data_IF_929004199970
#
_entry.id   IF_929004199970
#
_cell.length_a   1.000
_cell.length_b   1.000
_cell.length_c   1.000
_cell.angle_alpha   90.00
_cell.angle_beta   90.00
_cell.angle_gamma   90.00
#
_symmetry.space_group_name_H-M   'P 1'
#
loop_
_entity.id
_entity.type
_entity.pdbx_description
1 polymer ?
#
# COMPACT_ATOMS: atom_id res chain seq x y z
N UNK A 1 13.26 -30.32 -50.42
CA UNK A 1 12.61 -29.17 -49.20
C UNK A 1 12.61 -29.61 -48.79
N UNK A 2 12.98 -29.45 -47.44
CA UNK A 2 13.09 -30.10 -46.06
C UNK A 2 11.82 -29.48 -44.97
N UNK A 3 10.68 -29.94 -44.94
CA UNK A 3 9.56 -29.56 -44.09
C UNK A 3 9.70 -29.50 -42.41
N UNK A 4 9.75 -28.36 -41.55
CA UNK A 4 9.71 -28.17 -40.75
C UNK A 4 9.22 -27.19 -39.85
N UNK A 5 8.32 -26.53 -39.62
CA UNK A 5 8.01 -25.54 -38.19
C UNK A 5 8.93 -26.05 -36.88
N UNK A 6 9.59 -25.25 -36.15
CA UNK A 6 9.95 -25.11 -35.03
C UNK A 6 10.00 -23.88 -34.33
N UNK A 7 8.63 -23.76 -33.33
CA UNK A 7 8.81 -22.58 -32.57
C UNK A 7 9.84 -22.79 -31.62
N UNK A 8 10.91 -21.84 -32.25
CA UNK A 8 11.36 -20.80 -30.90
C UNK A 8 12.75 -20.85 -31.05
N UNK A 9 13.71 -21.64 -31.60
CA UNK A 9 15.26 -21.31 -31.89
C UNK A 9 15.89 -21.70 -33.29
N UNK A 10 16.50 -21.27 -33.63
CA UNK A 10 17.44 -21.14 -35.12
C UNK A 10 18.72 -22.06 -34.64
N UNK A 11 19.30 -23.02 -35.40
CA UNK A 11 20.04 -23.68 -35.37
C UNK A 11 21.42 -23.35 -34.75
N UNK A 12 21.57 -21.83 -34.76
CA UNK A 12 22.45 -21.00 -33.50
C UNK A 12 22.52 -20.89 -32.10
N UNK A 13 21.12 -21.38 -31.73
CA UNK A 13 20.82 -21.06 -30.51
C UNK A 13 20.34 -19.49 -30.20
N UNK A 14 20.51 -18.75 -31.34
CA UNK A 14 19.28 -17.61 -31.22
C UNK A 14 17.78 -17.54 -31.61
N UNK A 15 17.35 -16.87 -30.76
CA UNK A 15 15.52 -16.59 -31.23
C UNK A 15 15.86 -15.89 -32.88
N UNK A 16 14.78 -16.06 -33.13
CA UNK A 16 14.40 -14.95 -34.62
C UNK A 16 14.12 -13.82 -34.10
N UNK A 17 14.28 -13.19 -35.52
CA UNK A 17 14.48 -11.82 -35.25
C UNK A 17 13.26 -11.22 -35.22
N UNK A 18 13.19 -10.18 -34.33
CA UNK A 18 12.35 -9.69 -33.28
C UNK A 18 11.47 -10.45 -31.78
N UNK A 19 12.29 -11.30 -31.32
CA UNK A 19 12.41 -11.90 -30.26
C UNK A 19 13.80 -11.47 -29.40
N UNK A 20 12.93 -11.36 -28.08
CA UNK A 20 14.81 -11.58 -26.76
C UNK A 20 14.86 -13.16 -26.17
N UNK A 21 16.15 -12.95 -25.82
CA UNK A 21 16.13 -14.35 -25.72
C UNK A 21 16.35 -14.31 -24.18
N UNK A 22 15.83 -14.89 -23.07
CA UNK A 22 15.64 -15.00 -21.70
C UNK A 22 16.54 -15.36 -21.42
N UNK A 23 16.83 -15.36 -19.98
CA UNK A 23 18.26 -15.97 -19.31
C UNK A 23 18.36 -17.56 -19.16
N UNK A 24 16.60 -18.01 -19.09
CA UNK A 24 16.23 -19.41 -19.06
C UNK A 24 16.63 -20.04 -20.40
N UNK A 25 16.84 -19.42 -22.03
CA UNK A 25 16.99 -19.87 -23.10
C UNK A 25 15.75 -20.31 -23.74
N UNK A 26 14.72 -19.53 -23.17
CA UNK A 26 13.71 -19.17 -24.36
C UNK A 26 13.53 -18.16 -24.83
N UNK A 27 12.36 -17.87 -26.32
CA UNK A 27 12.20 -16.52 -26.47
C UNK A 27 11.07 -16.19 -26.53
N UNK A 28 10.95 -14.91 -26.39
CA UNK A 28 9.60 -13.95 -26.10
C UNK A 28 9.79 -13.14 -26.98
N UNK A 29 8.25 -12.38 -27.78
CA UNK A 29 7.99 -11.01 -28.28
C UNK A 29 8.93 -10.29 -27.76
N UNK A 30 9.58 -9.61 -28.97
CA UNK A 30 10.31 -8.01 -28.28
C UNK A 30 9.39 -7.11 -27.48
N UNK A 31 8.08 -7.38 -28.08
CA UNK A 31 7.04 -6.17 -27.48
C UNK A 31 6.66 -6.90 -25.97
N UNK A 32 6.59 -7.95 -25.63
CA UNK A 32 6.62 -8.56 -24.27
C UNK A 32 7.81 -8.35 -23.02
N UNK A 33 8.71 -7.65 -23.88
CA UNK A 33 9.89 -7.29 -22.63
C UNK A 33 9.41 -6.21 -21.96
N UNK A 34 9.62 -5.67 -20.75
CA UNK A 34 8.99 -4.82 -19.62
C UNK A 34 7.57 -4.46 -19.92
N UNK A 35 6.64 -5.61 -20.21
CA UNK A 35 5.11 -5.28 -20.46
C UNK A 35 4.32 -5.40 -18.93
N UNK A 36 5.16 -5.71 -17.87
CA UNK A 36 4.75 -6.31 -16.49
C UNK A 36 4.53 -7.64 -16.32
N UNK A 37 4.51 -8.15 -17.54
CA UNK A 37 4.06 -10.17 -17.40
C UNK A 37 5.72 -11.23 -17.58
N UNK A 38 5.76 -11.93 -16.68
CA UNK A 38 6.86 -12.85 -16.94
C UNK A 38 6.13 -13.56 -18.10
N UNK A 39 6.88 -13.50 -19.29
CA UNK A 39 6.77 -14.18 -20.44
C UNK A 39 7.72 -15.17 -20.15
N UNK A 40 9.45 -15.00 -20.05
CA UNK A 40 9.63 -15.91 -19.70
C UNK A 40 9.85 -17.30 -19.02
N UNK A 41 9.06 -16.73 -17.92
CA UNK A 41 8.63 -17.65 -16.92
C UNK A 41 10.13 -17.75 -15.47
N UNK A 42 11.31 -17.40 -16.44
CA UNK A 42 11.97 -17.01 -15.15
C UNK A 42 12.10 -15.35 -15.19
N UNK A 43 11.16 -14.39 -15.41
CA UNK A 43 11.50 -13.23 -15.49
C UNK A 43 12.40 -12.13 -15.98
N UNK A 44 13.21 -12.67 -16.60
CA UNK A 44 14.61 -12.23 -17.23
C UNK A 44 13.83 -10.81 -17.90
N UNK A 45 12.68 -11.31 -18.87
CA UNK A 45 12.27 -10.14 -19.42
C UNK A 45 11.49 -8.72 -18.79
N UNK A 46 11.48 -8.84 -17.67
CA UNK A 46 10.86 -8.02 -16.50
C UNK A 46 11.86 -7.43 -15.54
N UNK A 47 13.35 -7.96 -15.78
CA UNK A 47 14.69 -7.71 -14.68
C UNK A 47 15.28 -6.36 -15.22
N UNK A 48 15.25 -5.86 -16.50
CA UNK A 48 16.20 -4.28 -16.90
C UNK A 48 15.16 -4.01 -17.86
N UNK A 49 14.65 -3.25 -17.11
CA UNK A 49 13.13 -2.41 -17.85
C UNK A 49 13.33 -1.02 -16.77
N UNK A 50 14.69 -0.49 -17.94
CA UNK A 50 14.73 1.03 -17.86
C UNK A 50 13.96 1.67 -18.48
N UNK A 51 12.52 1.59 -17.93
CA UNK A 51 11.87 2.80 -18.24
C UNK A 51 10.07 1.99 -18.42
N UNK A 52 9.89 1.27 -17.55
CA UNK A 52 8.48 0.53 -17.60
C UNK A 52 7.56 0.89 -16.64
N UNK A 53 6.35 1.23 -17.01
CA UNK A 53 5.28 1.60 -16.57
C UNK A 53 4.67 0.46 -15.31
N UNK A 54 5.43 1.13 -14.04
CA UNK A 54 5.13 0.20 -12.79
C UNK A 54 3.68 1.55 -12.05
N UNK A 55 2.55 0.75 -12.31
CA UNK A 55 1.50 1.43 -11.98
C UNK A 55 1.53 1.28 -10.72
N UNK A 56 2.29 1.71 -9.91
CA UNK A 56 1.87 1.87 -8.42
C UNK A 56 1.31 3.31 -8.00
N UNK A 57 0.37 3.58 -8.34
CA UNK A 57 -0.39 4.64 -8.67
C UNK A 57 -1.57 4.07 -7.88
N UNK A 58 -2.05 2.81 -7.83
CA UNK A 58 -3.30 2.15 -6.84
C UNK A 58 -2.45 1.97 -5.35
N UNK A 59 -1.52 1.53 -5.48
CA UNK A 59 -0.97 0.93 -4.50
C UNK A 59 -0.68 1.92 -3.36
N UNK A 60 0.03 2.97 -4.18
CA UNK A 60 0.31 4.60 -3.49
C UNK A 60 -0.51 5.00 -3.09
N UNK A 61 -1.78 5.03 -3.82
CA UNK A 61 -3.01 5.29 -3.19
C UNK A 61 -3.66 5.02 -2.33
N UNK A 62 -3.34 3.34 -2.29
CA UNK A 62 -4.42 2.86 -1.30
C UNK A 62 -3.63 2.91 0.04
N UNK A 63 -2.15 3.24 -0.06
CA UNK A 63 -1.42 3.34 1.05
C UNK A 63 -1.36 4.75 2.11
N UNK A 64 -1.51 5.74 0.88
CA UNK A 64 -2.17 7.57 1.12
C UNK A 64 -3.40 6.78 1.91
N UNK A 65 -4.47 6.50 1.16
CA UNK A 65 -5.54 6.26 2.10
C UNK A 65 -5.89 5.78 3.30
N UNK A 66 -5.01 4.59 3.41
CA UNK A 66 -4.49 4.19 4.84
C UNK A 66 -4.04 4.96 5.67
N UNK A 67 -3.23 5.87 5.36
CA UNK A 67 -2.13 6.21 6.10
C UNK A 67 -3.09 7.89 6.73
N UNK A 68 -3.74 8.46 5.46
CA UNK A 68 -4.77 9.72 6.05
C UNK A 68 -6.12 9.18 6.55
N UNK A 69 -6.37 7.66 6.75
CA UNK A 69 -7.54 6.72 7.05
C UNK A 69 -6.88 7.28 9.04
N UNK A 70 -5.97 6.19 9.07
CA UNK A 70 -5.09 5.83 10.47
C UNK A 70 -4.71 7.63 10.84
N UNK A 71 -4.27 8.54 10.18
CA UNK A 71 -3.73 9.57 10.72
C UNK A 71 -4.76 10.15 11.23
N UNK A 72 -6.14 10.26 10.45
CA UNK A 72 -7.58 10.95 10.81
C UNK A 72 -8.12 10.37 11.53
N UNK A 73 -8.38 8.78 11.68
CA UNK A 73 -8.57 8.46 13.13
C UNK A 73 -7.90 8.39 14.15
N UNK A 74 -6.80 8.48 14.14
CA UNK A 74 -6.09 8.56 15.27
C UNK A 74 -5.97 10.06 15.91
N UNK A 75 -5.94 11.00 15.08
CA UNK A 75 -6.91 12.49 15.36
C UNK A 75 -7.74 12.24 16.28
N UNK A 76 -9.11 12.29 15.62
CA UNK A 76 -10.36 12.19 16.21
C UNK A 76 -10.14 11.38 17.13
N UNK A 77 -9.67 9.96 17.52
CA UNK A 77 -9.39 8.88 18.46
C UNK A 77 -8.78 9.23 19.69
N UNK A 78 -7.88 10.29 19.18
CA UNK A 78 -7.04 10.21 20.46
C UNK A 78 -7.56 11.71 20.94
N UNK A 79 -8.20 12.80 20.35
CA UNK A 79 -9.30 13.83 20.58
C UNK A 79 -10.17 13.51 21.58
N UNK A 80 -10.89 12.15 21.11
CA UNK A 80 -12.17 11.49 21.78
C UNK A 80 -11.88 10.87 22.92
N UNK A 81 -10.53 10.11 23.12
CA UNK A 81 -10.05 9.38 24.29
C UNK A 81 -9.36 10.43 25.39
N UNK A 82 -8.71 11.47 24.79
CA UNK A 82 -8.29 12.50 25.88
C UNK A 82 -9.56 13.35 26.32
N UNK A 83 -10.87 13.31 25.70
CA UNK A 83 -12.15 14.04 25.84
C UNK A 83 -12.97 13.32 27.09
N UNK A 84 -12.93 11.65 26.46
CA UNK A 84 -13.49 10.30 26.96
C UNK A 84 -12.70 9.91 28.82
N UNK A 85 -11.38 10.22 28.45
CA UNK A 85 -10.21 10.15 29.64
C UNK A 85 -10.27 11.16 30.21
N UNK A 86 -11.12 12.36 30.02
CA UNK A 86 -11.28 13.57 30.65
C UNK A 86 -12.99 13.69 30.97
N UNK A 87 -13.84 12.46 31.34
CA UNK A 87 -14.91 12.17 31.91
C UNK A 87 -14.75 11.27 32.57
N UNK A 88 -13.73 11.49 33.69
CA UNK A 88 -13.45 11.11 35.18
C UNK A 88 -14.76 11.44 36.15
N UNK A 89 -15.98 10.57 36.00
CA UNK A 89 -17.19 11.11 36.96
C UNK A 89 -16.70 10.73 37.84
N UNK A 90 -17.06 12.29 38.94
CA UNK A 90 -16.85 12.34 40.43
C UNK A 90 -16.61 13.42 40.79
N UNK A 91 -17.23 14.49 41.25
CA UNK A 91 -17.90 15.66 42.50
C UNK A 91 -16.47 16.31 42.77
N UNK A 92 -16.79 18.06 42.15
CA UNK A 92 -16.10 19.16 42.29
C UNK A 92 -16.81 19.18 44.14
N UNK A 93 -15.77 19.69 44.71
CA UNK A 93 -16.06 19.85 46.18
C UNK A 93 -15.61 21.75 45.96
N UNK A 94 -16.96 22.52 46.20
CA UNK A 94 -16.99 23.72 45.89
C UNK A 94 -16.82 24.10 47.53
N UNK A 95 -15.77 25.37 48.45
CA UNK A 95 -15.54 25.42 48.93
C UNK A 95 -16.57 26.80 49.49
N UNK A 96 -17.48 27.21 50.49
CA UNK A 96 -18.42 27.82 50.58
C UNK A 96 -18.33 28.67 51.80
N UNK A 97 -18.83 29.82 52.34
CA UNK A 97 -17.63 30.51 52.95
C UNK A 97 -17.57 30.63 54.75
N UNK A 98 -17.80 29.08 55.41
CA UNK A 98 -17.50 28.91 56.51
C UNK A 98 -16.73 27.07 56.24
N UNK A 99 -15.17 27.20 56.74
CA UNK A 99 -14.51 25.67 56.20
C UNK A 99 -14.59 24.78 57.51
N UNK A 100 -15.39 23.61 56.94
CA UNK A 100 -15.22 22.69 57.69
C UNK A 100 -16.20 21.45 57.11
N UNK A 101 -16.94 21.45 55.62
CA UNK A 101 -17.28 20.34 55.26
C UNK A 101 -18.40 19.43 55.10
N UNK A 102 -19.04 18.60 54.06
CA UNK A 102 -19.96 19.22 52.82
C UNK A 102 -20.83 18.59 52.31
N UNK A 103 -21.43 19.40 51.09
CA UNK A 103 -22.73 19.36 50.24
C UNK A 103 -22.45 19.38 48.96
N UNK A 104 -23.42 18.20 48.12
CA UNK A 104 -23.42 18.18 46.91
C UNK A 104 -24.09 18.93 45.96
N UNK A 105 -24.01 20.10 44.75
CA UNK A 105 -24.85 20.25 44.15
C UNK A 105 -24.78 20.07 42.76
N UNK A 106 -25.79 20.01 42.22
CA UNK A 106 -25.83 19.07 40.94
C UNK A 106 -25.79 20.54 40.05
N UNK A 107 -25.29 21.12 38.93
CA UNK A 107 -24.66 22.44 38.05
C UNK A 107 -25.05 21.64 36.87
N UNK A 108 -26.13 21.87 36.10
CA UNK A 108 -26.18 21.47 34.38
C UNK A 108 -25.32 22.63 33.88
N UNK A 109 -24.92 22.11 32.65
CA UNK A 109 -24.10 22.72 31.71
C UNK A 109 -24.44 23.80 31.17
N UNK A 110 -24.47 25.05 30.17
CA UNK A 110 -25.19 26.10 28.90
C UNK A 110 -25.22 25.05 28.05
#
# INVERSE_FOLDING_TARGET
>A
MALRGLCGTDLSGNCESGMYACSNRHCVWSGFVCDGINNCGDGSDERLCIGGRQDHTLILAIVVLVALFAVGTGIVFQIAYNRYSGRDIQTQYIVGPNLDQPGVVHVPKP
#
